data_IF_737333560534
#
_entry.id   IF_737333560534
#
_cell.length_a   1.000
_cell.length_b   1.000
_cell.length_c   1.000
_cell.angle_alpha   90.00
_cell.angle_beta   90.00
_cell.angle_gamma   90.00
#
_symmetry.space_group_name_H-M   'P 1'
#
loop_
_entity.id
_entity.type
_entity.pdbx_description
1 polymer ?
#
# COMPACT_ATOMS: atom_id res chain seq x y z
N UNK A 1 -38.97 -18.57 -23.55
CA UNK A 1 -39.56 -19.16 -22.80
C UNK A 1 -37.65 -19.95 -22.51
N UNK A 2 -37.05 -20.10 -23.52
CA UNK A 2 -36.01 -20.83 -23.86
C UNK A 2 -34.99 -20.82 -22.46
N UNK A 3 -35.28 -19.18 -22.05
CA UNK A 3 -33.99 -18.79 -20.68
C UNK A 3 -34.72 -18.95 -19.59
N UNK A 4 -36.58 -19.72 -19.88
CA UNK A 4 -37.18 -19.85 -17.85
C UNK A 4 -36.54 -21.73 -18.25
N UNK A 5 -37.17 -21.98 -19.12
CA UNK A 5 -36.55 -23.59 -19.32
C UNK A 5 -34.96 -23.52 -18.82
N UNK A 6 -33.92 -22.88 -19.53
CA UNK A 6 -33.05 -23.02 -18.97
C UNK A 6 -32.71 -22.48 -17.74
N UNK A 7 -33.42 -22.27 -16.94
CA UNK A 7 -32.94 -21.54 -15.42
C UNK A 7 -33.52 -22.96 -14.46
N UNK A 8 -34.97 -23.51 -14.87
CA UNK A 8 -35.18 -24.88 -14.55
C UNK A 8 -34.34 -26.13 -14.17
N UNK A 9 -34.07 -26.04 -15.66
CA UNK A 9 -33.22 -26.63 -15.76
C UNK A 9 -31.45 -26.65 -14.70
N UNK A 10 -31.01 -25.39 -14.32
CA UNK A 10 -29.62 -25.50 -13.90
C UNK A 10 -29.99 -25.85 -12.35
N UNK A 11 -31.67 -25.19 -11.99
CA UNK A 11 -31.55 -25.32 -10.76
C UNK A 11 -32.54 -26.67 -10.07
N UNK A 12 -32.51 -26.90 -11.09
CA UNK A 12 -33.03 -28.53 -10.63
C UNK A 12 -31.48 -29.43 -10.40
N UNK A 13 -31.13 -29.52 -11.79
CA UNK A 13 -29.46 -30.00 -11.60
C UNK A 13 -28.84 -29.65 -10.59
N UNK A 14 -28.36 -28.30 -10.00
CA UNK A 14 -27.86 -27.68 -8.93
C UNK A 14 -28.06 -28.66 -7.88
N UNK A 15 -29.34 -28.56 -7.87
CA UNK A 15 -30.36 -29.48 -6.30
C UNK A 15 -29.70 -30.74 -6.43
N UNK A 16 -29.78 -31.66 -7.88
CA UNK A 16 -29.49 -33.12 -7.34
C UNK A 16 -27.86 -33.24 -7.41
N UNK A 17 -27.07 -32.30 -7.92
CA UNK A 17 -26.05 -32.44 -7.63
C UNK A 17 -25.79 -32.06 -5.97
N UNK A 18 -26.26 -31.47 -5.01
CA UNK A 18 -25.82 -30.83 -3.84
C UNK A 18 -26.69 -32.24 -3.07
N UNK A 19 -27.68 -33.12 -3.48
CA UNK A 19 -28.51 -33.83 -2.91
C UNK A 19 -27.59 -35.41 -2.88
N UNK A 20 -26.89 -35.13 -4.31
CA UNK A 20 -25.95 -36.82 -4.77
C UNK A 20 -24.50 -36.96 -3.82
N UNK A 21 -24.16 -35.25 -3.80
CA UNK A 21 -23.14 -35.44 -3.46
C UNK A 21 -21.84 -35.59 -4.29
N UNK A 22 -22.07 -35.81 -5.26
CA UNK A 22 -21.11 -36.42 -6.75
C UNK A 22 -21.25 -35.04 -7.52
N UNK A 23 -20.45 -34.17 -6.84
CA UNK A 23 -19.61 -33.13 -8.24
C UNK A 23 -19.57 -34.36 -9.54
N UNK A 24 -20.18 -34.22 -10.59
CA UNK A 24 -20.18 -34.95 -11.97
C UNK A 24 -19.31 -34.36 -12.62
N UNK A 25 -17.85 -33.92 -12.80
CA UNK A 25 -16.51 -34.05 -13.01
C UNK A 25 -15.83 -33.70 -11.81
N UNK A 26 -14.45 -33.93 -11.59
CA UNK A 26 -13.54 -33.95 -11.03
C UNK A 26 -12.85 -32.25 -11.53
N UNK A 27 -13.27 -31.37 -11.36
CA UNK A 27 -12.69 -29.73 -11.22
C UNK A 27 -10.97 -29.98 -11.70
N UNK A 28 -10.86 -29.09 -12.19
CA UNK A 28 -9.00 -29.17 -12.53
C UNK A 28 -8.38 -28.83 -11.17
N UNK A 29 -7.78 -29.42 -10.49
CA UNK A 29 -7.54 -28.84 -9.45
C UNK A 29 -6.46 -27.39 -9.55
N UNK A 30 -5.32 -27.53 -10.55
CA UNK A 30 -4.59 -26.51 -11.28
C UNK A 30 -5.28 -24.95 -11.56
N UNK A 31 -7.20 -25.13 -11.64
CA UNK A 31 -7.68 -24.16 -11.92
C UNK A 31 -8.17 -23.17 -10.35
N UNK A 32 -8.62 -24.31 -9.41
CA UNK A 32 -9.24 -23.82 -8.42
C UNK A 32 -7.49 -23.38 -7.37
N UNK A 33 -6.74 -24.21 -7.47
CA UNK A 33 -5.62 -23.54 -7.25
C UNK A 33 -5.21 -22.07 -7.61
N UNK A 34 -4.84 -21.80 -8.81
CA UNK A 34 -4.52 -20.42 -9.61
C UNK A 34 -5.51 -19.17 -9.19
N UNK A 35 -7.06 -19.60 -8.81
CA UNK A 35 -8.26 -19.50 -8.85
C UNK A 35 -8.00 -18.59 -7.41
N UNK A 36 -7.65 -18.92 -6.64
CA UNK A 36 -7.51 -19.24 -5.17
C UNK A 36 -6.39 -17.66 -4.70
N UNK A 37 -5.62 -18.27 -5.68
CA UNK A 37 -4.25 -17.11 -5.46
C UNK A 37 -4.50 -15.98 -6.08
N UNK A 38 -5.16 -15.83 -6.98
CA UNK A 38 -5.63 -14.94 -7.40
C UNK A 38 -6.35 -14.20 -6.83
N UNK A 39 -7.54 -14.87 -6.24
CA UNK A 39 -8.29 -14.14 -4.58
C UNK A 39 -7.75 -13.61 -3.77
N UNK A 40 -6.99 -14.21 -3.20
CA UNK A 40 -5.66 -14.19 -2.12
C UNK A 40 -4.75 -12.80 -2.67
N UNK A 41 -4.33 -12.76 -3.77
CA UNK A 41 -3.68 -11.51 -4.07
C UNK A 41 -4.22 -10.54 -4.38
N UNK A 42 -6.32 -10.45 -4.85
CA UNK A 42 -7.02 -9.75 -4.48
C UNK A 42 -7.33 -8.78 -3.36
N UNK A 43 -7.07 -10.12 -2.32
CA UNK A 43 -7.46 -9.30 -1.09
C UNK A 43 -6.16 -8.79 -0.83
N UNK A 44 -4.77 -8.93 -0.68
CA UNK A 44 -3.56 -8.13 -0.50
C UNK A 44 -3.37 -6.87 -1.26
N UNK A 45 -4.27 -6.74 -2.39
CA UNK A 45 -3.83 -5.63 -3.20
C UNK A 45 -4.79 -4.51 -2.95
N UNK A 46 -6.45 -5.06 -2.06
CA UNK A 46 -6.76 -3.81 -1.30
C UNK A 46 -6.00 -3.23 -0.11
N UNK A 47 -5.97 -4.59 0.65
CA UNK A 47 -5.02 -3.93 2.25
C UNK A 47 -3.63 -3.36 1.84
N UNK A 48 -2.93 -3.24 0.48
CA UNK A 48 -1.89 -2.61 0.51
C UNK A 48 -2.22 -1.32 0.11
N UNK A 49 -3.24 -1.26 -0.78
CA UNK A 49 -3.79 0.40 -1.26
C UNK A 49 -4.19 1.03 -0.12
N UNK A 50 -4.97 0.07 0.64
CA UNK A 50 -5.54 1.39 2.00
C UNK A 50 -4.30 1.37 2.93
N UNK A 51 -3.19 0.94 3.11
CA UNK A 51 -2.20 1.29 3.63
C UNK A 51 -1.54 2.13 3.14
N UNK A 52 -1.21 2.29 2.06
CA UNK A 52 -0.32 3.21 0.94
C UNK A 52 -1.05 4.55 1.22
N UNK A 53 -2.22 4.30 0.85
CA UNK A 53 -3.35 5.60 1.19
C UNK A 53 -3.29 6.23 2.38
N UNK A 54 -3.20 5.36 3.53
CA UNK A 54 -2.54 6.15 5.04
C UNK A 54 -2.00 6.34 4.90
N UNK A 55 -0.07 6.17 4.34
CA UNK A 55 1.14 6.14 4.51
C UNK A 55 1.09 8.14 3.87
N UNK A 56 0.67 8.15 2.95
CA UNK A 56 1.08 9.60 2.39
C UNK A 56 -0.10 10.40 3.47
N UNK A 57 -0.98 9.90 3.64
CA UNK A 57 -1.56 11.23 4.59
C UNK A 57 -1.29 11.28 5.83
N UNK A 58 -0.37 10.28 6.37
CA UNK A 58 0.74 10.75 7.41
C UNK A 58 1.80 11.70 7.14
N UNK A 59 2.40 11.47 5.68
CA UNK A 59 3.62 12.45 5.46
C UNK A 59 3.10 13.57 5.46
N UNK A 60 1.94 13.73 4.89
CA UNK A 60 1.30 15.66 5.07
C UNK A 60 1.13 15.96 6.19
N UNK A 61 0.80 15.06 7.27
CA UNK A 61 -0.08 15.42 8.53
C UNK A 61 1.36 15.56 9.59
N UNK A 62 2.60 15.10 8.76
CA UNK A 62 3.86 15.31 9.76
C UNK A 62 4.61 16.60 8.89
N UNK A 63 4.53 17.05 8.19
CA UNK A 63 4.54 18.60 7.67
C UNK A 63 3.24 19.76 8.21
N UNK A 64 2.14 19.29 8.08
CA UNK A 64 1.37 20.35 9.23
C UNK A 64 1.48 20.61 10.20
N UNK A 65 1.79 19.63 11.08
CA UNK A 65 2.24 19.49 12.55
C UNK A 65 3.43 20.20 12.65
N UNK A 66 4.61 19.98 12.12
CA UNK A 66 5.84 20.69 11.48
C UNK A 66 5.13 22.33 11.63
N UNK A 67 4.78 22.60 10.68
CA UNK A 67 4.20 24.10 10.19
C UNK A 67 3.32 24.27 11.45
N UNK A 68 2.97 23.49 12.16
CA UNK A 68 1.98 24.31 13.12
C UNK A 68 2.72 24.73 14.62
N UNK A 69 3.75 23.91 14.86
CA UNK A 69 4.70 24.04 15.85
C UNK A 69 5.13 25.15 15.54
N UNK A 70 5.90 25.32 14.41
CA UNK A 70 6.64 26.57 14.06
C UNK A 70 5.65 27.91 14.10
N UNK A 71 4.99 27.65 13.61
CA UNK A 71 4.01 29.01 13.60
C UNK A 71 3.48 29.49 15.43
N UNK A 72 3.06 27.87 15.88
CA UNK A 72 3.21 28.66 17.75
C UNK A 72 4.55 29.42 18.04
N UNK A 73 5.55 28.27 18.11
CA UNK A 73 6.83 28.85 18.40
C UNK A 73 6.90 30.27 18.28
N UNK A 74 6.73 30.79 16.59
CA UNK A 74 6.69 32.47 16.41
C UNK A 74 6.20 33.40 16.86
N UNK A 75 4.54 32.84 17.39
CA UNK A 75 3.92 33.80 18.35
C UNK A 75 4.26 33.56 19.74
N UNK A 76 4.92 33.29 20.45
CA UNK A 76 5.40 33.37 22.01
C UNK A 76 5.79 34.70 22.38
N UNK A 77 5.65 35.26 23.22
CA UNK A 77 5.94 36.12 23.75
C UNK A 77 7.44 36.35 24.13
N UNK A 78 8.20 37.45 23.45
CA UNK A 78 9.62 37.99 24.40
C UNK A 78 10.40 36.91 23.70
N UNK A 79 10.55 36.20 22.00
CA UNK A 79 11.05 35.47 21.17
C UNK A 79 12.50 36.06 20.93
N UNK A 80 13.62 35.73 21.32
CA UNK A 80 14.60 36.12 21.00
C UNK A 80 15.09 35.92 19.23
N UNK A 81 16.05 37.14 18.56
CA UNK A 81 15.39 36.79 17.19
C UNK A 81 16.27 35.42 16.62
N UNK A 82 17.25 34.83 17.03
CA UNK A 82 17.49 33.17 16.79
C UNK A 82 16.70 32.51 17.15
N UNK A 83 15.94 32.34 18.26
CA UNK A 83 14.66 31.53 18.47
C UNK A 83 13.29 31.89 17.48
N UNK A 84 13.36 32.89 17.13
CA UNK A 84 12.68 33.30 15.45
C UNK A 84 13.11 32.86 14.35
N UNK A 85 14.25 33.48 13.92
CA UNK A 85 14.88 32.44 13.29
C UNK A 85 14.19 30.77 13.00
N UNK A 86 14.33 30.23 14.02
CA UNK A 86 14.33 28.95 14.04
C UNK A 86 13.17 28.35 13.96
N UNK A 87 12.69 29.12 14.85
CA UNK A 87 10.57 28.75 14.64
C UNK A 87 9.82 29.28 12.87
N UNK A 88 10.72 30.29 12.27
CA UNK A 88 10.33 30.12 10.79
C UNK A 88 11.02 29.46 9.97
N UNK A 89 12.48 28.71 10.25
CA UNK A 89 12.61 27.81 9.61
C UNK A 89 11.68 26.37 9.71
N UNK A 90 11.54 25.93 10.83
CA UNK A 90 10.53 24.84 11.16
C UNK A 90 9.26 24.83 10.66
N UNK A 91 8.49 26.30 10.54
CA UNK A 91 7.09 27.02 10.01
C UNK A 91 7.79 26.33 8.51
N UNK A 92 9.13 26.76 7.80
CA UNK A 92 9.55 26.27 6.38
C UNK A 92 9.51 25.10 6.13
N UNK A 93 9.85 24.21 6.70
CA UNK A 93 10.17 22.79 6.44
C UNK A 93 8.58 22.12 6.62
N UNK A 94 7.85 22.70 7.61
CA UNK A 94 7.01 22.45 7.24
C UNK A 94 5.83 22.37 5.96
N UNK A 95 5.79 23.99 5.74
CA UNK A 95 4.88 24.14 4.12
C UNK A 95 6.26 23.33 3.25
N UNK A 96 7.32 23.20 3.46
CA UNK A 96 7.96 22.17 1.75
C UNK A 96 7.50 20.74 1.86
N UNK A 97 7.52 20.31 3.16
CA UNK A 97 6.96 18.67 3.75
C UNK A 97 5.33 18.40 3.17
N UNK A 98 4.28 19.60 3.73
CA UNK A 98 3.35 19.73 3.06
C UNK A 98 3.12 19.12 1.36
N UNK A 99 3.89 19.88 0.42
CA UNK A 99 3.40 20.45 -0.49
C UNK A 99 4.78 19.24 -1.29
N UNK A 100 6.16 18.78 -0.88
CA UNK A 100 6.40 17.31 -1.15
C UNK A 100 5.39 16.18 -0.91
N UNK A 101 4.80 15.94 0.24
CA UNK A 101 3.72 15.02 0.23
C UNK A 101 2.40 15.31 -0.97
N UNK A 102 2.25 15.97 -1.19
CA UNK A 102 0.72 16.73 -2.24
C UNK A 102 1.51 16.17 -3.49
N UNK A 103 2.75 16.13 -3.61
CA UNK A 103 3.47 15.47 -5.28
C UNK A 103 3.25 14.27 -4.84
N UNK A 104 3.83 13.72 -4.08
CA UNK A 104 4.34 12.08 -3.91
C UNK A 104 3.09 11.77 -4.05
N UNK A 105 2.14 12.19 -3.77
CA UNK A 105 0.73 11.56 -3.51
C UNK A 105 -0.01 11.39 -4.51
N UNK A 106 0.39 12.53 -6.01
CA UNK A 106 -0.34 12.38 -7.07
C UNK A 106 0.54 11.14 -7.57
N UNK A 107 1.67 11.36 -7.36
CA UNK A 107 2.00 10.01 -8.02
C UNK A 107 2.12 8.72 -7.89
N UNK A 108 1.81 8.56 -6.50
CA UNK A 108 1.41 7.39 -5.46
C UNK A 108 0.33 6.93 -6.13
N UNK A 109 -0.83 7.37 -6.40
CA UNK A 109 -1.94 7.74 -6.32
C UNK A 109 -2.30 6.59 -8.03
N UNK A 110 -1.16 7.13 -9.00
CA UNK A 110 -1.58 6.66 -10.39
C UNK A 110 -0.84 5.53 -10.62
N UNK A 111 0.31 5.65 -9.92
CA UNK A 111 1.69 4.57 -10.11
C UNK A 111 1.44 3.13 -8.85
N UNK A 112 0.70 3.48 -7.73
CA UNK A 112 0.28 2.27 -7.01
C UNK A 112 -1.38 2.18 -6.66
N UNK A 113 -1.82 3.34 -6.41
CA UNK A 113 -3.21 2.54 -6.04
C UNK A 113 -4.37 2.90 -7.33
N UNK A 114 -3.83 3.54 -8.53
CA UNK A 114 -5.11 2.81 -9.35
C UNK A 114 -4.93 1.95 -10.40
N UNK A 115 -3.44 1.64 -9.97
CA UNK A 115 -3.17 0.24 -10.55
C UNK A 115 -3.33 -1.17 -9.69
N UNK A 116 -3.69 -1.13 -8.34
CA UNK A 116 -4.09 -2.41 -7.31
C UNK A 116 -5.80 -2.00 -7.82
N UNK A 117 -6.08 -1.08 -7.81
CA UNK A 117 -7.50 -0.74 -7.92
C UNK A 117 -8.00 -1.62 -9.36
N UNK A 118 -7.32 -1.07 -10.20
CA UNK A 118 -7.66 -1.54 -11.75
C UNK A 118 -7.59 -3.43 -11.74
N UNK A 119 -6.63 -3.31 -10.79
CA UNK A 119 -6.49 -4.98 -10.76
C UNK A 119 -7.42 -5.98 -9.94
N UNK A 120 -8.10 -4.79 -8.70
CA UNK A 120 -8.91 -5.49 -8.05
C UNK A 120 -10.42 -5.91 -9.04
N UNK A 121 -10.38 -4.45 -9.70
CA UNK A 121 -11.86 -4.28 -10.79
C UNK A 121 -11.67 -5.56 -11.66
N UNK A 122 -10.40 -6.07 -12.31
CA UNK A 122 -10.32 -7.04 -13.02
C UNK A 122 -10.65 -8.26 -12.84
N UNK A 123 -10.01 -8.68 -11.28
CA UNK A 123 -10.71 -9.67 -10.59
C UNK A 123 -12.17 -9.86 -10.49
N UNK A 124 -12.94 -8.91 -10.27
CA UNK A 124 -14.65 -9.06 -10.21
C UNK A 124 -14.72 -9.75 -11.23
N UNK A 125 -14.39 -9.33 -12.90
CA UNK A 125 -14.89 -10.10 -13.98
C UNK A 125 -14.54 -11.43 -13.66
N UNK A 126 -13.83 -11.85 -12.68
CA UNK A 126 -13.44 -13.64 -12.67
C UNK A 126 -14.86 -14.49 -12.64
N UNK A 127 -15.17 -13.67 -11.41
CA UNK A 127 -16.64 -14.76 -11.09
C UNK A 127 -17.12 -14.59 -11.81
N UNK A 128 -18.00 -13.27 -12.75
CA UNK A 128 -18.60 -13.44 -13.70
C UNK A 128 -18.36 -14.43 -14.92
N UNK A 129 -17.16 -14.67 -15.21
CA UNK A 129 -16.54 -15.81 -15.84
C UNK A 129 -16.79 -17.48 -15.28
N UNK A 130 -16.32 -17.24 -13.99
CA UNK A 130 -16.67 -18.66 -12.93
C UNK A 130 -18.62 -18.96 -13.83
N UNK A 131 -19.23 -18.06 -13.07
CA UNK A 131 -20.91 -18.35 -13.37
C UNK A 131 -21.40 -18.70 -14.82
N UNK A 132 -20.46 -18.00 -16.22
CA UNK A 132 -20.68 -18.46 -16.98
C UNK A 132 -20.01 -20.35 -17.19
N UNK A 133 -18.85 -20.44 -16.23
CA UNK A 133 -18.36 -21.87 -17.07
C UNK A 133 -19.63 -22.51 -15.93
N UNK A 134 -19.89 -22.43 -14.75
CA UNK A 134 -20.77 -23.38 -14.11
C UNK A 134 -22.20 -23.14 -14.96
N UNK A 135 -22.87 -22.08 -14.99
CA UNK A 135 -24.13 -22.20 -16.43
C UNK A 135 -24.01 -23.40 -17.06
N UNK A 136 -22.91 -23.24 -18.03
CA UNK A 136 -22.93 -24.29 -18.91
C UNK A 136 -22.32 -25.24 -18.27
N UNK A 137 -22.03 -25.81 -17.30
CA UNK A 137 -21.61 -27.19 -16.40
C UNK A 137 -23.04 -27.79 -16.60
N UNK A 138 -23.57 -27.02 -15.19
CA UNK A 138 -24.91 -27.42 -15.19
C UNK A 138 -26.06 -27.71 -16.69
N UNK A 139 -25.89 -27.10 -17.49
CA UNK A 139 -26.43 -27.34 -18.54
C UNK A 139 -26.00 -28.64 -19.25
N UNK A 140 -24.83 -28.89 -19.29
CA UNK A 140 -23.95 -30.33 -19.96
C UNK A 140 -24.70 -31.02 -19.20
N UNK A 141 -24.37 -30.97 -17.78
CA UNK A 141 -24.74 -32.65 -16.99
C UNK A 141 -26.27 -32.93 -16.88
N UNK A 142 -26.87 -31.78 -16.89
CA UNK A 142 -28.56 -31.64 -17.45
C UNK A 142 -28.90 -32.94 -18.14
N UNK A 143 -27.94 -32.28 -19.57
CA UNK A 143 -28.82 -33.20 -20.86
C UNK A 143 -27.74 -34.31 -20.58
N UNK A 144 -26.58 -34.59 -20.13
CA UNK A 144 -25.78 -35.85 -20.67
C UNK A 144 -26.95 -36.77 -20.01
N UNK A 145 -27.23 -36.40 -18.52
CA UNK A 145 -28.06 -37.65 -17.52
C UNK A 145 -29.58 -37.81 -18.53
N UNK A 146 -30.53 -36.54 -19.17
CA UNK A 146 -31.48 -36.95 -20.62
C UNK A 146 -30.81 -37.98 -21.23
N UNK A 147 -29.81 -37.52 -22.23
CA UNK A 147 -29.52 -38.19 -23.06
C UNK A 147 -29.08 -39.81 -22.48
N UNK A 148 -28.71 -39.87 -21.76
CA UNK A 148 -28.21 -41.02 -20.69
C UNK A 148 -29.14 -42.28 -20.75
N UNK A 149 -31.19 -40.83 -19.86
CA UNK A 149 -32.15 -41.54 -19.78
C UNK A 149 -32.79 -42.27 -20.55
N UNK A 150 -32.78 -41.55 -22.01
CA UNK A 150 -32.98 -41.79 -23.13
C UNK A 150 -32.82 -43.10 -23.98
N UNK A 151 -31.45 -43.17 -24.03
CA UNK A 151 -30.49 -44.70 -24.11
C UNK A 151 -31.00 -45.70 -23.34
N UNK A 152 -31.15 -45.36 -22.34
CA UNK A 152 -32.09 -46.60 -21.17
C UNK A 152 -33.22 -46.61 -21.66
N UNK A 153 -34.18 -46.23 -21.99
CA UNK A 153 -35.54 -46.05 -22.35
C UNK A 153 -35.98 -45.46 -23.55
N UNK A 154 -35.50 -46.05 -24.94
CA UNK A 154 -35.50 -45.61 -26.15
C UNK A 154 -37.20 -45.24 -25.91
N UNK A 155 -37.33 -43.98 -26.99
CA UNK A 155 -38.89 -43.31 -27.37
C UNK A 155 -39.39 -44.23 -28.30
N UNK A 156 -40.43 -44.02 -28.89
CA UNK A 156 -41.25 -44.45 -30.26
C UNK A 156 -40.48 -43.62 -30.94
N UNK A 157 -40.45 -42.62 -30.89
CA UNK A 157 -39.64 -40.93 -31.58
C UNK A 157 -38.19 -41.56 -31.83
N UNK A 158 -37.41 -42.15 -32.91
CA UNK A 158 -36.06 -42.41 -32.69
C UNK A 158 -35.25 -41.02 -33.30
N UNK A 159 -35.79 -39.71 -33.80
CA UNK A 159 -35.34 -38.51 -33.87
C UNK A 159 -34.91 -38.37 -32.49
N UNK A 160 -35.29 -38.03 -31.10
CA UNK A 160 -35.16 -37.47 -30.12
C UNK A 160 -33.80 -37.78 -29.70
N UNK A 161 -33.25 -38.70 -29.84
CA UNK A 161 -31.93 -39.34 -29.30
C UNK A 161 -30.95 -38.75 -30.24
N UNK A 162 -30.72 -38.60 -31.16
CA UNK A 162 -29.95 -37.62 -32.10
C UNK A 162 -29.93 -36.04 -31.92
N UNK A 163 -31.31 -35.41 -31.88
CA UNK A 163 -31.58 -34.33 -31.59
C UNK A 163 -31.08 -34.01 -29.90
N UNK A 164 -30.87 -34.58 -29.15
CA UNK A 164 -30.51 -34.18 -27.77
C UNK A 164 -28.68 -34.51 -27.58
N UNK A 165 -28.42 -35.35 -28.24
CA UNK A 165 -26.85 -35.71 -28.46
C UNK A 165 -26.57 -34.87 -29.43
N UNK A 166 -27.36 -33.97 -30.24
CA UNK A 166 -26.37 -33.08 -30.96
C UNK A 166 -26.33 -31.29 -29.73
N UNK A 167 -27.42 -31.58 -29.11
CA UNK A 167 -27.67 -30.24 -28.39
C UNK A 167 -26.60 -30.51 -27.05
N UNK A 168 -26.59 -31.80 -26.48
CA UNK A 168 -25.06 -32.17 -25.47
C UNK A 168 -23.59 -31.86 -26.15
N UNK A 169 -23.64 -31.93 -27.51
CA UNK A 169 -22.38 -31.87 -28.33
C UNK A 169 -22.27 -29.97 -27.91
N UNK A 170 -23.00 -29.47 -28.05
CA UNK A 170 -23.46 -27.93 -28.20
C UNK A 170 -22.89 -27.42 -27.08
N UNK A 171 -23.40 -28.47 -25.90
CA UNK A 171 -23.15 -27.82 -24.09
C UNK A 171 -21.46 -27.87 -23.72
N UNK A 172 -21.20 -29.30 -24.59
CA UNK A 172 -19.85 -30.05 -24.58
C UNK A 172 -19.05 -28.73 -24.89
N UNK A 173 -18.71 -28.26 -25.96
CA UNK A 173 -18.46 -26.87 -26.78
C UNK A 173 -18.37 -26.16 -26.04
N UNK A 174 -19.63 -25.70 -25.45
CA UNK A 174 -19.97 -24.42 -24.68
C UNK A 174 -19.27 -24.54 -23.12
N UNK A 175 -19.53 -25.78 -22.37
CA UNK A 175 -18.64 -25.97 -21.08
C UNK A 175 -16.69 -25.67 -21.69
N UNK A 176 -16.37 -26.08 -22.50
CA UNK A 176 -14.89 -26.07 -22.85
C UNK A 176 -14.11 -24.78 -23.24
N UNK A 177 -14.97 -24.24 -24.22
CA UNK A 177 -14.85 -22.61 -24.33
C UNK A 177 -14.84 -21.68 -23.26
N UNK A 178 -15.99 -22.10 -22.17
CA UNK A 178 -15.95 -21.42 -21.01
C UNK A 178 -14.89 -21.58 -19.95
N UNK A 179 -14.54 -22.47 -20.12
CA UNK A 179 -13.06 -23.08 -19.11
C UNK A 179 -12.08 -22.38 -19.66
N UNK A 180 -12.07 -22.41 -20.94
CA UNK A 180 -10.61 -22.23 -21.40
C UNK A 180 -10.54 -20.66 -21.67
N UNK A 181 -11.36 -19.85 -21.55
CA UNK A 181 -11.44 -18.25 -21.13
C UNK A 181 -11.35 -18.06 -19.87
N UNK A 182 -11.76 -18.87 -18.90
CA UNK A 182 -11.87 -18.69 -17.41
C UNK A 182 -10.22 -18.91 -17.42
N UNK A 183 -9.39 -20.14 -17.69
CA UNK A 183 -7.54 -20.27 -17.45
C UNK A 183 -7.27 -19.51 -18.01
N UNK A 184 -7.54 -18.60 -19.25
CA UNK A 184 -6.51 -18.17 -20.16
C UNK A 184 -6.29 -16.53 -18.96
N UNK A 185 -7.89 -16.11 -18.52
CA UNK A 185 -8.07 -14.99 -17.74
C UNK A 185 -7.44 -14.64 -16.46
N UNK A 186 -7.65 -16.26 -15.76
CA UNK A 186 -7.01 -16.37 -14.77
C UNK A 186 -5.45 -16.23 -14.42
N UNK A 187 -5.00 -17.07 -15.61
CA UNK A 187 -3.19 -17.01 -15.45
C UNK A 187 -3.24 -15.32 -15.86
N UNK A 188 -3.87 -14.70 -16.84
CA UNK A 188 -3.50 -13.36 -17.20
C UNK A 188 -3.18 -12.77 -15.90
N UNK A 189 -4.50 -12.75 -15.04
CA UNK A 189 -4.53 -11.82 -13.47
C UNK A 189 -3.68 -12.29 -12.49
N UNK A 190 -3.30 -13.77 -12.73
CA UNK A 190 -2.33 -14.03 -11.52
C UNK A 190 -0.68 -13.31 -12.14
N UNK A 191 -0.22 -13.32 -13.37
CA UNK A 191 0.48 -12.21 -13.56
C UNK A 191 0.46 -10.84 -12.99
N UNK A 192 -0.33 -10.23 -13.88
CA UNK A 192 -0.69 -8.88 -13.77
C UNK A 192 -0.68 -8.68 -12.10
N UNK A 193 -1.01 -9.29 -11.46
CA UNK A 193 -1.67 -8.96 -9.65
C UNK A 193 -0.19 -8.85 -8.89
N UNK A 194 0.62 -10.19 -9.65
CA UNK A 194 2.09 -10.23 -8.92
C UNK A 194 2.83 -9.16 -9.56
N UNK A 195 2.69 -8.41 -10.67
CA UNK A 195 3.75 -7.40 -10.93
C UNK A 195 3.12 -6.30 -10.52
N UNK A 196 1.62 -6.21 -10.20
CA UNK A 196 1.15 -4.93 -9.51
C UNK A 196 1.23 -4.83 -8.33
N UNK A 197 1.27 -5.76 -7.71
CA UNK A 197 2.30 -5.78 -6.01
C UNK A 197 3.23 -5.39 -5.80
N UNK A 198 4.42 -5.99 -6.95
CA UNK A 198 5.68 -5.88 -6.60
C UNK A 198 6.18 -4.46 -7.02
N UNK A 199 5.40 -3.52 -8.39
CA UNK A 199 5.58 -2.72 -8.47
C UNK A 199 5.14 -1.61 -7.71
N UNK A 200 4.04 -1.58 -7.29
CA UNK A 200 3.51 -1.00 -5.38
C UNK A 200 4.38 -0.78 -4.52
N UNK A 201 4.78 -1.79 -4.56
CA UNK A 201 5.45 -1.89 -3.00
C UNK A 201 6.92 -1.17 -3.53
N UNK A 202 7.46 -1.03 -4.35
CA UNK A 202 8.66 -0.60 -5.00
C UNK A 202 8.56 0.98 -5.50
N UNK A 203 7.22 1.04 -5.74
CA UNK A 203 7.10 2.91 -5.73
C UNK A 203 7.07 3.43 -4.92
N UNK A 204 6.00 2.66 -3.70
CA UNK A 204 6.23 3.58 -2.40
C UNK A 204 7.48 3.49 -1.93
N UNK A 205 8.53 2.68 -1.59
CA UNK A 205 9.69 2.75 -0.96
C UNK A 205 10.53 3.45 -1.82
N UNK A 206 9.93 3.64 -3.04
CA UNK A 206 10.67 4.87 -3.73
C UNK A 206 10.68 6.21 -3.38
N UNK A 207 9.17 6.58 -3.09
CA UNK A 207 8.91 7.45 -2.69
C UNK A 207 9.06 7.62 -1.42
N UNK A 208 8.91 6.86 0.03
CA UNK A 208 9.30 7.43 0.63
C UNK A 208 10.83 7.90 0.98
N UNK A 209 12.05 6.65 -0.34
CA UNK A 209 13.25 7.33 -0.12
C UNK A 209 13.20 8.82 0.04
N UNK A 210 12.15 9.35 -1.65
CA UNK A 210 12.19 10.62 -1.99
C UNK A 210 12.27 11.48 -0.63
N UNK A 211 10.79 11.74 -0.20
CA UNK A 211 10.25 12.16 1.08
C UNK A 211 11.50 12.35 1.66
N UNK A 212 11.96 11.06 2.39
CA UNK A 212 12.88 11.43 3.74
C UNK A 212 14.28 11.93 3.23
N UNK A 213 14.94 11.62 2.00
CA UNK A 213 15.76 12.32 1.73
C UNK A 213 15.83 13.80 1.17
N UNK A 214 15.05 14.45 0.87
CA UNK A 214 14.74 15.66 1.28
C UNK A 214 14.56 16.27 2.19
N UNK A 215 13.35 15.72 3.30
CA UNK A 215 12.92 16.13 4.65
C UNK A 215 14.30 15.91 5.51
N UNK A 216 15.29 15.11 5.68
CA UNK A 216 16.62 14.99 5.96
C UNK A 216 17.15 16.00 5.42
N UNK A 217 17.50 16.24 4.22
CA UNK A 217 18.25 17.24 3.86
C UNK A 217 17.90 19.38 4.52
N UNK A 218 16.58 19.34 4.63
CA UNK A 218 16.02 20.61 5.18
C UNK A 218 16.74 20.56 6.71
N UNK A 219 16.16 19.48 7.14
CA UNK A 219 16.34 19.16 8.71
C UNK A 219 18.00 19.87 8.92
N UNK A 220 19.00 18.90 8.54
CA UNK A 220 19.84 19.17 8.84
C UNK A 220 20.41 20.62 8.60
N UNK A 221 19.80 21.27 7.24
CA UNK A 221 20.23 22.43 7.06
C UNK A 221 19.91 23.36 8.66
N UNK A 222 18.82 23.33 8.77
CA UNK A 222 18.90 24.03 9.84
C UNK A 222 18.77 23.79 11.20
N UNK A 223 19.62 22.65 11.77
CA UNK A 223 20.26 22.19 12.67
C UNK A 223 21.58 22.58 12.47
N UNK A 224 22.42 23.32 11.33
CA UNK A 224 23.62 23.90 11.16
C UNK A 224 23.57 25.18 11.07
N UNK A 225 22.21 26.17 10.83
CA UNK A 225 22.43 27.41 10.58
C UNK A 225 21.41 27.81 11.68
N UNK A 226 20.77 26.99 12.40
CA UNK A 226 20.42 28.18 13.96
C UNK A 226 20.73 27.64 15.04
N UNK A 227 21.15 29.06 15.78
CA UNK A 227 21.50 28.43 16.66
C UNK A 227 20.41 29.10 18.07
N UNK A 228 20.69 28.35 19.29
CA UNK A 228 20.03 28.95 20.19
C UNK A 228 20.64 30.04 20.90
N UNK A 229 19.91 31.14 21.71
CA UNK A 229 20.34 32.21 22.27
C UNK A 229 20.41 31.93 23.61
N UNK A 230 21.69 32.67 24.11
CA UNK A 230 22.36 32.41 25.33
C UNK A 230 20.72 33.11 26.20
N UNK A 231 20.10 32.07 27.23
CA UNK A 231 18.92 32.59 28.07
C UNK A 231 19.99 32.50 29.43
N UNK A 232 19.77 34.00 30.33
CA UNK A 232 19.86 34.54 31.36
C UNK A 232 19.13 33.74 32.47
N UNK A 233 20.26 33.06 33.38
CA UNK A 233 19.84 32.64 34.75
C UNK A 233 19.19 33.68 35.55
N UNK A 234 19.43 35.21 35.22
CA UNK A 234 18.53 35.96 36.19
C UNK A 234 17.07 35.76 36.43
N UNK A 235 16.83 35.97 37.23
CA UNK A 235 15.45 35.79 38.20
C UNK A 235 15.13 37.29 37.81
N UNK A 236 13.60 37.04 36.61
CA UNK A 236 13.18 37.62 35.85
C UNK A 236 12.23 39.02 36.91
N UNK A 237 12.08 38.06 38.16
CA UNK A 237 10.60 38.90 39.34
C UNK A 237 12.07 39.46 40.27
N UNK A 238 12.21 40.40 40.77
CA UNK A 238 12.61 41.22 42.02
C UNK A 238 12.47 40.41 43.17
N UNK A 239 13.52 40.26 44.01
CA UNK A 239 13.39 39.55 45.28
C UNK A 239 12.46 40.27 46.23
N UNK A 240 11.20 39.62 46.62
CA UNK A 240 10.68 40.29 47.63
C UNK A 240 11.40 40.36 48.94
N UNK A 241 10.72 42.00 48.91
CA UNK A 241 11.34 42.80 50.32
C UNK A 241 11.06 42.33 51.12
N UNK A 242 12.29 42.10 52.61
CA UNK A 242 11.84 41.62 53.45
C UNK A 242 10.77 42.31 54.38
N UNK A 243 10.03 41.51 54.83
CA UNK A 243 9.02 41.93 55.86
C UNK A 243 9.66 43.19 57.14
N UNK A 244 9.25 43.84 57.32
CA UNK A 244 9.71 44.94 58.10
C UNK A 244 9.80 44.32 59.52
N UNK A 245 11.35 44.80 59.80
CA UNK A 245 11.65 44.12 61.51
C UNK A 245 10.84 44.61 62.49
N UNK A 246 10.12 43.53 63.03
CA UNK A 246 8.87 43.75 64.30
C UNK A 246 9.73 44.85 65.10
N UNK A 247 8.90 46.04 65.23
CA UNK A 247 9.83 47.04 66.13
C UNK A 247 9.99 46.90 67.02
N UNK A 248 11.22 46.74 67.72
CA UNK A 248 11.62 46.51 69.11
C UNK A 248 10.46 46.52 70.11
N UNK A 249 9.50 45.84 70.46
CA UNK A 249 8.78 46.01 71.52
C UNK A 249 9.07 46.78 72.57
N UNK A 250 8.00 47.81 74.01
CA UNK A 250 8.64 48.62 74.80
C UNK A 250 9.13 47.50 75.56
N UNK A 251 9.19 46.07 76.03
CA UNK A 251 9.56 44.93 76.91
C UNK A 251 10.20 43.89 76.59
N UNK A 252 11.99 44.17 76.42
CA UNK A 252 12.54 42.71 76.19
C UNK A 252 13.85 43.48 77.11
N UNK A 253 13.88 44.28 78.02
CA UNK A 253 14.67 44.26 79.09
C UNK A 253 15.71 42.52 79.38
N UNK A 254 16.55 42.63 78.93
CA UNK A 254 17.86 41.44 79.40
C UNK A 254 17.48 40.65 79.89
N UNK A 255 18.24 39.12 79.49
CA UNK A 255 18.93 38.51 80.55
C UNK A 255 19.94 37.62 79.17
N UNK A 256 21.36 38.10 79.81
CA UNK A 256 22.34 37.38 79.25
C UNK A 256 22.49 36.26 79.45
N UNK A 257 22.94 35.57 78.39
CA UNK A 257 23.91 34.29 78.07
C UNK A 257 24.18 33.88 77.06
N UNK A 258 25.14 33.85 76.96
CA UNK A 258 26.79 33.72 75.85
C UNK A 258 26.32 31.79 75.62
N UNK A 259 26.37 31.68 74.40
CA UNK A 259 27.00 30.42 73.67
C UNK A 259 27.46 30.55 72.33
N UNK A 260 28.39 30.93 71.74
CA UNK A 260 28.79 30.32 70.72
C UNK A 260 28.78 29.05 70.98
N UNK A 261 28.75 28.19 69.70
CA UNK A 261 29.13 27.42 68.84
C UNK A 261 29.40 27.23 67.32
N UNK A 262 30.49 27.69 66.88
CA UNK A 262 30.24 27.11 65.62
C UNK A 262 29.74 26.02 64.75
N UNK A 263 29.29 26.28 63.52
CA UNK A 263 29.54 24.84 62.82
C UNK A 263 29.49 25.90 61.20
N UNK A 264 30.52 25.84 60.71
CA UNK A 264 30.99 26.14 59.30
C UNK A 264 30.72 24.64 58.25
N UNK A 265 29.81 25.11 57.56
CA UNK A 265 30.13 24.25 56.26
C UNK A 265 29.96 25.48 54.91
N UNK A 266 31.05 25.50 54.88
CA UNK A 266 31.89 25.89 53.46
C UNK A 266 31.83 24.26 53.12
N UNK A 267 31.18 24.20 51.87
CA UNK A 267 32.16 23.57 50.19
C UNK A 267 32.39 24.66 49.56
N UNK A 268 33.30 23.76 48.74
CA UNK A 268 34.14 24.97 47.69
C UNK A 268 33.99 24.57 46.43
N UNK A 269 34.06 25.21 45.56
CA UNK A 269 34.58 25.45 44.37
C UNK A 269 35.92 25.30 44.16
N UNK A 270 36.45 24.30 43.30
CA UNK A 270 36.80 24.71 42.15
C UNK A 270 37.65 23.29 41.43
N UNK A 271 37.74 23.39 39.52
CA UNK A 271 38.85 22.67 39.15
C UNK A 271 39.13 21.34 38.54
N UNK A 272 39.00 21.32 37.05
CA UNK A 272 40.11 20.64 36.46
C UNK A 272 39.84 18.99 36.13
N UNK A 273 39.54 19.27 34.80
CA UNK A 273 39.73 17.52 34.16
C UNK A 273 41.32 17.96 33.42
N UNK A 274 41.61 17.24 32.19
CA UNK A 274 42.10 16.04 32.16
C UNK A 274 42.69 14.59 32.04
N UNK A 275 42.85 13.74 31.78
CA UNK A 275 43.26 12.74 31.23
C UNK A 275 42.94 11.16 30.90
N UNK A 276 42.84 10.54 29.69
CA UNK A 276 43.06 9.07 29.43
C UNK A 276 44.60 9.19 29.15
N UNK A 277 45.27 8.10 28.80
CA UNK A 277 44.77 7.00 28.44
C UNK A 277 45.08 5.24 28.92
N UNK A 278 45.01 4.31 28.82
CA UNK A 278 46.06 2.77 28.16
C UNK A 278 45.16 1.62 29.11
N UNK A 279 44.65 0.76 28.12
CA UNK A 279 45.05 0.01 27.48
C UNK A 279 45.21 -1.66 27.99
N UNK A 280 45.04 -2.84 26.49
CA UNK A 280 45.74 -3.80 26.97
C UNK A 280 44.20 -4.70 27.34
N UNK A 281 43.30 -5.81 26.37
CA UNK A 281 43.67 -6.69 25.38
C UNK A 281 43.39 -8.02 26.29
N UNK A 282 42.94 -9.09 26.12
CA UNK A 282 42.37 -9.88 24.71
C UNK A 282 41.86 -10.91 24.77
N UNK A 283 40.92 -11.77 23.62
CA UNK A 283 40.56 -12.86 23.30
C UNK A 283 39.19 -12.74 23.42
N UNK A 284 38.11 -12.34 21.54
CA UNK A 284 39.09 -13.29 20.26
C UNK A 284 38.07 -14.27 20.61
N UNK A 285 37.55 -14.83 19.88
CA UNK A 285 37.74 -16.64 19.40
C UNK A 285 36.44 -16.08 17.73
N UNK A 286 36.94 -16.18 16.90
CA UNK A 286 36.41 -15.88 15.27
C UNK A 286 35.98 -17.29 14.96
N UNK A 287 34.88 -17.35 13.97
CA UNK A 287 34.78 -18.05 13.04
C UNK A 287 33.91 -17.32 11.45
N UNK A 288 34.65 -17.23 10.74
CA UNK A 288 34.24 -16.63 8.95
C UNK A 288 34.19 -17.81 8.43
N UNK A 289 33.69 -17.87 7.43
CA UNK A 289 34.03 -19.20 6.01
C UNK A 289 32.32 -18.65 5.30
N UNK A 290 32.50 -18.29 4.12
CA UNK A 290 33.55 -17.63 3.10
C UNK A 290 32.42 -16.91 1.82
N UNK A 291 32.88 -15.49 1.24
CA UNK A 291 32.68 -15.12 -0.02
C UNK A 291 33.19 -15.84 -1.08
N UNK A 292 33.22 -16.51 -2.37
CA UNK A 292 34.03 -15.42 -2.85
C UNK A 292 33.28 -14.03 -4.36
N UNK A 293 34.05 -12.98 -4.47
CA UNK A 293 33.54 -11.99 -5.21
C UNK A 293 33.42 -12.27 -6.86
N UNK A 294 32.31 -11.94 -7.30
CA UNK A 294 32.97 -11.23 -8.83
C UNK A 294 32.63 -10.11 -8.95
N UNK A 295 33.34 -9.01 -8.99
CA UNK A 295 33.37 -7.60 -9.90
C UNK A 295 32.62 -7.07 -11.17
N UNK A 296 32.94 -5.92 -10.79
CA UNK A 296 32.40 -5.26 -12.20
C UNK A 296 31.25 -4.83 -12.52
N UNK A 297 31.12 -3.24 -11.82
CA UNK A 297 31.05 -1.72 -12.82
C UNK A 297 30.27 -1.96 -13.86
N UNK A 298 29.26 -0.11 -13.82
CA UNK A 298 28.14 0.03 -13.92
C UNK A 298 28.29 0.87 -15.45
N UNK A 299 26.87 0.47 -16.66
CA UNK A 299 27.02 1.21 -17.19
C UNK A 299 25.53 2.27 -17.36
N UNK A 300 26.36 3.58 -17.82
CA UNK A 300 25.54 4.69 -17.38
C UNK A 300 24.44 5.24 -18.93
N UNK A 301 23.53 4.84 -18.97
CA UNK A 301 22.92 5.36 -20.29
C UNK A 301 22.10 6.81 -19.86
N UNK A 302 22.59 8.28 -20.42
CA UNK A 302 21.92 9.10 -20.39
C UNK A 302 20.86 8.90 -22.36
N UNK A 303 20.01 9.64 -21.93
CA UNK A 303 19.39 10.24 -23.42
C UNK A 303 18.59 11.18 -22.53
N UNK A 304 19.13 12.64 -23.28
CA UNK A 304 18.48 13.71 -23.27
C UNK A 304 17.47 14.36 -24.31
N UNK A 305 16.75 14.94 -24.61
CA UNK A 305 15.56 15.82 -25.32
C UNK A 305 14.89 15.63 -26.49
N UNK A 306 14.31 15.16 -27.35
CA UNK A 306 13.50 16.97 -27.73
C UNK A 306 12.08 15.84 -27.84
N UNK A 307 11.32 16.99 -27.00
CA UNK A 307 10.22 18.44 -27.97
C UNK A 307 8.85 18.08 -28.37
N UNK A 308 8.02 18.29 -27.95
CA UNK A 308 6.11 18.83 -29.21
C UNK A 308 5.39 18.14 -29.42
N UNK A 309 4.35 17.90 -28.89
CA UNK A 309 2.57 18.16 -29.42
C UNK A 309 2.43 18.32 -31.07
N UNK A 310 1.12 17.80 -31.06
CA UNK A 310 0.11 18.04 -30.99
C UNK A 310 -1.57 17.52 -30.92
N UNK A 311 -2.76 17.21 -30.00
CA UNK A 311 -4.04 17.47 -30.03
C UNK A 311 -4.57 16.25 -31.40
N UNK A 312 -5.13 15.54 -30.34
CA UNK A 312 -6.99 15.14 -30.59
C UNK A 312 -7.35 14.72 -31.86
N UNK A 313 -8.26 13.92 -31.63
CA UNK A 313 -9.97 13.31 -32.38
C UNK A 313 -10.23 12.27 -31.30
N UNK A 314 -11.85 12.28 -31.40
CA UNK A 314 -12.21 11.45 -30.44
C UNK A 314 -13.25 10.47 -31.64
N UNK A 315 -13.46 9.55 -31.77
CA UNK A 315 -14.54 8.38 -32.06
C UNK A 315 -14.05 7.02 -31.82
N UNK A 316 -15.05 6.30 -30.53
CA UNK A 316 -16.18 5.68 -31.32
C UNK A 316 -15.71 4.65 -31.94
N UNK A 317 -15.81 3.03 -31.24
CA UNK A 317 -15.24 1.79 -32.01
C UNK A 317 -17.10 1.04 -31.45
N UNK A 318 -17.62 1.24 -32.06
CA UNK A 318 -18.73 0.00 -33.11
C UNK A 318 -17.99 -0.43 -33.88
N UNK A 319 -18.26 -2.12 -34.45
CA UNK A 319 -18.23 -2.80 -35.96
C UNK A 319 -16.88 -3.59 -35.83
N UNK A 320 -17.01 -4.36 -35.29
CA UNK A 320 -16.10 -6.02 -35.33
C UNK A 320 -17.29 -6.80 -35.90
N UNK A 321 -18.09 -6.75 -37.02
CA UNK A 321 -19.13 -7.76 -37.54
C UNK A 321 -18.98 -7.65 -38.85
N UNK A 322 -18.07 -7.44 -39.65
CA UNK A 322 -18.24 -7.46 -41.09
C UNK A 322 -17.10 -8.17 -42.04
N UNK A 323 -16.24 -9.38 -41.59
CA UNK A 323 -15.63 -9.97 -42.86
C UNK A 323 -15.77 -11.60 -42.59
N UNK A 324 -17.00 -12.01 -43.18
CA UNK A 324 -17.68 -13.43 -43.39
C UNK A 324 -18.50 -13.51 -44.19
N UNK A 325 -18.26 -13.37 -45.85
CA UNK A 325 -19.31 -13.56 -46.64
C UNK A 325 -18.90 -13.47 -48.07
N UNK A 326 -17.50 -13.95 -48.81
CA UNK A 326 -17.94 -14.01 -50.57
C UNK A 326 -16.50 -14.92 -50.63
N UNK A 327 -16.89 -15.97 -50.95
CA UNK A 327 -16.24 -16.91 -52.35
C UNK A 327 -17.01 -17.65 -52.90
N UNK A 328 -18.02 -17.13 -53.98
CA UNK A 328 -18.56 -18.47 -54.96
C UNK A 328 -17.21 -19.32 -56.42
N UNK A 329 -17.14 -20.39 -56.62
CA UNK A 329 -16.15 -20.98 -57.26
C UNK A 329 -16.42 -20.81 -58.79
N UNK A 330 -15.77 -20.70 -59.55
CA UNK A 330 -15.56 -20.91 -60.94
C UNK A 330 -14.96 -22.46 -61.92
N UNK A 331 -16.11 -22.66 -62.36
CA UNK A 331 -16.03 -23.94 -63.21
C UNK A 331 -14.61 -23.74 -64.00
N UNK A 332 -13.84 -24.10 -64.62
CA UNK A 332 -13.24 -24.36 -66.18
C UNK A 332 -14.10 -25.39 -67.19
N UNK A 333 -13.62 -24.62 -68.22
CA UNK A 333 -13.64 -25.53 -69.51
C UNK A 333 -12.86 -26.98 -69.69
#
# INVERSE_FOLDING_TARGET
METIKGLARRTSQSLKEKVSGVDADPEDPLIEEVSRKVTDMSSRSRSISEKLSRSIRLLEDLGKTLKEIGEEHRQSPDLAAESRQLAEGVYEIGIKLVALSSEHRVGMQIDCIDLLTHFSKECAKLNNLEDVRRRNRLEYNFFKAKVNRLREKPPKDFSRIPRNEQILENWRIGVWRATENYKIFCSQLYLKGRQSLDRSVISMVQVLKSFFDTAFGEFRHLCNTSRLPEYSTNSVLRPTPLPPNPLPGPFAGSILASSRLDSAHTLPREDQAPAAPHDSTLHLEERVEGLPNHTANPRVLSMNHNDAAPNGSTASVDSYEQFLHSRQPEEPP
#
